data_IF_112625998177
#
_entry.id   IF_112625998177
#
_cell.length_a   1.000
_cell.length_b   1.000
_cell.length_c   1.000
_cell.angle_alpha   90.00
_cell.angle_beta   90.00
_cell.angle_gamma   90.00
#
_symmetry.space_group_name_H-M   'P 1'
#
loop_
_entity.id
_entity.type
_entity.pdbx_description
1 polymer ?
#
# COMPACT_ATOMS: atom_id res chain seq x y z
N UNK A 1 -7.95 14.44 -6.87
CA UNK A 1 -7.40 14.35 -5.92
C UNK A 1 -6.20 16.00 -5.86
N UNK A 2 -6.13 16.62 -5.24
CA UNK A 2 -6.14 17.96 -5.27
C UNK A 2 -4.07 17.89 -5.83
N UNK A 3 -3.29 18.64 -5.92
CA UNK A 3 -2.34 19.07 -6.57
C UNK A 3 -1.67 18.83 -4.44
N UNK A 4 -2.01 19.65 -3.93
CA UNK A 4 -1.82 19.74 -2.28
C UNK A 4 -1.46 18.48 -1.27
N UNK A 5 -2.79 17.40 -1.88
CA UNK A 5 -2.70 16.41 -1.15
C UNK A 5 -1.67 15.60 -1.99
N UNK A 6 -1.43 15.15 -3.08
CA UNK A 6 -0.55 14.54 -3.64
C UNK A 6 0.99 14.71 -3.44
N UNK A 7 1.07 16.23 -3.15
CA UNK A 7 2.49 16.32 -2.23
C UNK A 7 2.59 16.24 -0.97
N UNK A 8 1.57 16.06 -0.44
CA UNK A 8 1.58 15.75 1.25
C UNK A 8 1.82 14.14 1.21
N UNK A 9 1.34 13.50 0.37
CA UNK A 9 1.41 11.84 0.08
C UNK A 9 3.27 11.72 -0.15
N UNK A 10 3.43 12.43 -1.16
CA UNK A 10 4.92 12.19 -1.92
C UNK A 10 5.70 12.94 -0.51
N UNK A 11 5.71 13.59 0.14
CA UNK A 11 6.59 13.76 1.44
C UNK A 11 6.17 12.84 2.78
N UNK A 12 5.07 12.63 2.90
CA UNK A 12 5.13 11.58 4.02
C UNK A 12 5.77 9.81 3.23
N UNK A 13 5.53 9.57 1.94
CA UNK A 13 6.31 8.41 1.34
C UNK A 13 8.03 8.64 2.15
N UNK A 14 8.62 9.59 1.24
CA UNK A 14 9.91 10.24 1.58
C UNK A 14 10.30 10.32 3.10
N UNK A 15 9.63 10.16 4.04
CA UNK A 15 9.51 10.56 5.11
C UNK A 15 9.93 8.89 5.82
N UNK A 16 9.17 8.21 5.51
CA UNK A 16 9.06 6.82 5.43
C UNK A 16 10.32 6.01 5.00
N UNK A 17 10.62 6.38 4.03
CA UNK A 17 11.80 5.82 3.47
C UNK A 17 13.28 6.71 4.56
N UNK A 18 12.87 8.01 4.48
CA UNK A 18 14.06 8.13 5.25
C UNK A 18 14.68 7.89 7.16
N UNK A 19 13.38 7.80 7.82
CA UNK A 19 13.29 7.09 9.15
C UNK A 19 14.02 5.42 9.12
N UNK A 20 14.06 4.80 7.79
CA UNK A 20 14.42 3.33 7.85
C UNK A 20 16.09 3.93 7.18
N UNK A 21 16.54 4.73 7.55
CA UNK A 21 17.78 5.66 6.48
C UNK A 21 17.97 4.83 5.24
N UNK A 22 17.27 4.32 4.59
CA UNK A 22 17.51 3.70 2.82
C UNK A 22 17.07 4.93 2.06
N UNK A 23 17.71 5.39 1.59
CA UNK A 23 18.13 5.67 -0.05
C UNK A 23 17.13 4.76 -0.93
N UNK A 24 16.30 4.64 -1.96
CA UNK A 24 16.19 3.81 -3.04
C UNK A 24 17.04 3.90 -4.11
N UNK A 25 17.84 3.06 -4.18
CA UNK A 25 18.93 2.82 -5.44
C UNK A 25 18.03 2.98 -7.00
N UNK A 26 18.01 3.62 -7.34
CA UNK A 26 17.74 3.79 -8.74
C UNK A 26 17.66 2.37 -9.78
N UNK A 27 18.42 2.01 -9.45
CA UNK A 27 18.88 0.11 -10.33
C UNK A 27 17.80 -0.65 -9.47
N UNK A 28 17.44 -0.51 -8.46
CA UNK A 28 16.69 -1.09 -7.55
C UNK A 28 16.16 -2.48 -8.26
N UNK A 29 16.37 -3.12 -7.71
CA UNK A 29 15.35 -4.82 -8.32
C UNK A 29 14.84 -5.27 -7.33
N UNK A 30 13.82 -5.82 -7.48
CA UNK A 30 13.34 -6.95 -6.36
C UNK A 30 11.94 -5.89 -5.62
N UNK A 31 10.78 -6.60 -4.93
CA UNK A 31 10.26 -5.85 -4.56
C UNK A 31 10.57 -5.18 -3.42
N UNK A 32 9.45 -4.24 -2.85
CA UNK A 32 9.98 -3.15 -1.58
C UNK A 32 9.31 -4.34 -0.53
N UNK A 33 10.26 -4.68 0.34
CA UNK A 33 10.05 -4.89 1.87
C UNK A 33 9.27 -4.57 2.55
N UNK A 34 8.25 -4.65 2.96
CA UNK A 34 7.37 -3.61 3.71
C UNK A 34 7.07 -4.15 5.70
N UNK A 35 7.38 -5.25 5.79
CA UNK A 35 8.12 -5.01 7.05
C UNK A 35 9.35 -4.27 7.98
N UNK A 36 10.27 -3.65 7.18
CA UNK A 36 11.37 -3.12 7.97
C UNK A 36 10.71 -1.71 8.24
N UNK A 37 9.15 -0.68 7.23
CA UNK A 37 8.52 -0.06 7.67
C UNK A 37 7.53 -0.27 8.70
N UNK A 38 6.90 -1.36 8.47
CA UNK A 38 6.13 -1.42 10.01
C UNK A 38 6.71 -1.75 10.91
N UNK A 39 7.67 -2.27 11.39
CA UNK A 39 8.44 -2.48 12.00
C UNK A 39 9.08 -1.29 12.91
N UNK A 40 9.39 -0.22 11.84
CA UNK A 40 9.78 1.22 12.68
C UNK A 40 8.45 2.07 12.39
N UNK A 41 7.42 1.52 12.63
CA UNK A 41 6.11 2.23 13.46
C UNK A 41 5.38 1.45 14.24
N UNK A 42 5.67 0.21 14.87
CA UNK A 42 5.74 -0.63 15.48
C UNK A 42 4.36 -1.40 14.81
N UNK A 43 4.01 -1.45 14.11
CA UNK A 43 2.77 -2.02 13.57
C UNK A 43 3.31 -3.36 12.99
N UNK A 44 2.59 -4.35 13.54
CA UNK A 44 2.62 -5.55 13.57
C UNK A 44 1.40 -6.41 12.26
N UNK A 45 2.14 -6.71 11.33
CA UNK A 45 1.72 -7.79 10.03
C UNK A 45 0.83 -8.48 10.48
N UNK A 46 -0.37 -8.84 10.28
CA UNK A 46 -1.23 -10.10 10.40
C UNK A 46 -1.98 -10.41 8.94
N UNK A 47 -1.65 -11.84 8.59
CA UNK A 47 -2.23 -12.08 7.79
C UNK A 47 -3.56 -13.55 8.21
N UNK A 48 -4.51 -13.37 7.88
CA UNK A 48 -5.65 -14.07 8.14
C UNK A 48 -6.31 -14.56 7.00
N UNK A 49 -6.75 -16.00 6.78
CA UNK A 49 -7.41 -16.55 5.39
C UNK A 49 -8.81 -15.82 5.78
N UNK A 50 -9.27 -15.38 4.44
CA UNK A 50 -10.93 -15.38 4.72
C UNK A 50 -10.91 -13.94 5.83
N UNK A 51 -10.17 -13.08 5.65
CA UNK A 51 -10.48 -11.74 6.47
C UNK A 51 -11.86 -11.40 6.59
N UNK A 52 -12.40 -10.94 7.83
CA UNK A 52 -13.45 -10.61 8.05
C UNK A 52 -13.43 -9.81 9.48
N UNK A 53 -14.44 -8.87 9.86
CA UNK A 53 -14.14 -8.32 11.34
C UNK A 53 -14.53 -9.08 12.39
N UNK A 54 -15.11 -9.91 12.33
CA UNK A 54 -14.90 -11.71 13.30
C UNK A 54 -13.85 -11.99 13.50
N UNK A 55 -13.74 -12.40 12.64
CA UNK A 55 -11.88 -13.12 12.43
C UNK A 55 -10.83 -12.02 12.99
N UNK A 56 -10.90 -10.55 13.08
CA UNK A 56 -10.16 -9.62 13.41
C UNK A 56 -10.39 -9.83 15.03
N UNK A 57 -11.89 -9.60 15.69
CA UNK A 57 -12.41 -9.45 16.81
C UNK A 57 -11.46 -11.12 17.40
N UNK A 58 -11.80 -12.01 16.76
CA UNK A 58 -11.30 -13.58 17.66
C UNK A 58 -9.72 -13.25 17.61
N UNK A 59 -9.15 -12.71 16.83
CA UNK A 59 -7.56 -12.48 16.45
C UNK A 59 -7.14 -11.60 17.70
N UNK A 60 -7.62 -10.84 18.10
CA UNK A 60 -7.39 -9.73 18.87
C UNK A 60 -7.90 -10.45 20.58
N UNK A 61 -9.40 -11.12 20.18
CA UNK A 61 -9.06 -11.78 21.95
C UNK A 61 -8.33 -12.35 22.27
N UNK A 62 -7.57 -13.58 21.16
CA UNK A 62 -6.74 -14.43 21.59
C UNK A 62 -5.35 -13.76 22.19
N UNK A 63 -5.16 -12.86 21.99
CA UNK A 63 -3.98 -11.60 21.78
C UNK A 63 -4.29 -11.22 23.46
N UNK A 64 -5.57 -11.25 24.15
CA UNK A 64 -6.20 -10.89 24.99
C UNK A 64 -6.29 -9.14 25.30
N UNK A 65 -6.59 -8.56 23.97
CA UNK A 65 -7.09 -7.76 23.86
C UNK A 65 -8.72 -7.72 23.77
N UNK A 66 -9.55 -6.79 24.31
CA UNK A 66 -11.38 -6.44 24.33
C UNK A 66 -11.06 -5.38 23.60
N UNK A 67 -11.33 -5.18 22.06
CA UNK A 67 -11.60 -4.05 21.28
C UNK A 67 -13.24 -3.82 21.90
N UNK A 68 -13.18 -2.11 21.86
CA UNK A 68 -14.54 -1.76 22.02
C UNK A 68 -15.65 -1.74 21.17
N UNK A 69 -14.69 -1.40 19.98
CA UNK A 69 -15.62 -1.63 18.46
C UNK A 69 -14.89 -2.15 17.37
N UNK A 70 -15.51 -3.09 16.51
CA UNK A 70 -14.59 -3.36 15.31
C UNK A 70 -15.74 -3.17 14.13
N UNK A 71 -16.80 -2.77 14.27
CA UNK A 71 -18.06 -2.67 13.83
C UNK A 71 -18.98 -3.73 13.13
N UNK A 72 -20.21 -3.19 12.95
CA UNK A 72 -21.72 -4.59 13.30
C UNK A 72 -21.87 -5.89 11.94
N UNK A 73 -21.25 -5.25 10.41
CA UNK A 73 -21.43 -5.54 9.64
C UNK A 73 -19.79 -6.50 9.65
N UNK A 74 -20.51 -7.99 9.57
CA UNK A 74 -19.76 -8.82 8.99
C UNK A 74 -19.69 -8.91 8.00
N UNK A 75 -18.38 -9.08 6.89
CA UNK A 75 -18.16 -9.28 5.60
C UNK A 75 -16.84 -9.47 4.96
N UNK A 76 -16.82 -9.92 3.76
CA UNK A 76 -15.32 -9.60 3.24
C UNK A 76 -14.11 -8.35 3.62
N UNK A 77 -12.92 -8.68 4.12
CA UNK A 77 -12.66 -7.71 4.01
C UNK A 77 -11.08 -7.97 3.01
N UNK A 78 -10.31 -6.77 2.52
CA UNK A 78 -9.39 -6.99 1.79
C UNK A 78 -8.03 -6.93 3.28
N UNK A 79 -8.42 -5.90 4.21
CA UNK A 79 -7.70 -5.33 4.98
C UNK A 79 -8.43 -4.37 6.68
N UNK A 80 -7.59 -4.72 7.59
CA UNK A 80 -8.20 -3.77 8.56
C UNK A 80 -6.79 -3.50 8.87
N UNK A 81 -6.94 -2.05 9.50
CA UNK A 81 -5.86 -1.52 10.73
C UNK A 81 -6.40 -1.14 11.77
N UNK A 82 -5.89 -1.78 13.26
CA UNK A 82 -5.94 -1.96 14.37
C UNK A 82 -4.97 -1.23 15.21
N UNK A 83 -5.46 0.31 15.69
CA UNK A 83 -4.43 1.25 16.16
C UNK A 83 -4.47 1.58 18.04
N UNK A 84 -4.13 1.26 18.69
CA UNK A 84 -4.87 1.44 20.06
C UNK A 84 -3.16 2.74 20.80
N UNK A 85 -3.33 3.21 21.57
CA UNK A 85 -1.99 4.14 22.47
C UNK A 85 -0.59 2.45 22.76
N UNK A 86 -0.91 1.50 22.75
CA UNK A 86 0.25 0.41 22.51
C UNK A 86 0.32 -0.26 21.83
N UNK A 87 -0.51 -0.69 21.32
CA UNK A 87 -0.40 -1.75 19.80
C UNK A 87 -0.96 -1.01 19.02
N UNK A 88 -0.29 -1.38 17.34
CA UNK A 88 -0.73 -1.50 16.19
C UNK A 88 -0.53 -2.81 15.55
N UNK A 89 -1.91 -3.04 14.98
CA UNK A 89 -1.99 -4.08 14.00
C UNK A 89 -2.36 -4.21 11.80
N UNK A 90 -1.72 -4.52 11.37
CA UNK A 90 -2.20 -4.34 10.42
C UNK A 90 -2.61 -5.38 9.72
N UNK A 91 -3.60 -5.90 9.26
CA UNK A 91 -4.59 -6.99 8.85
C UNK A 91 -4.47 -7.32 7.65
N UNK A 92 -4.10 -8.31 7.10
CA UNK A 92 -4.25 -8.47 5.06
C UNK A 92 -5.45 -10.18 4.98
N UNK A 93 -6.19 -9.75 4.01
CA UNK A 93 -6.60 -11.19 3.75
C UNK A 93 -5.38 -12.62 2.90
N UNK A 94 -5.39 -13.22 4.14
CA UNK A 94 -4.17 -14.50 3.41
C UNK A 94 -4.96 -15.09 2.26
N UNK A 95 -6.49 -14.95 1.83
CA UNK A 95 -6.58 -15.65 0.33
C UNK A 95 -6.42 -14.99 -0.73
N UNK A 96 -6.24 -13.68 -0.66
CA UNK A 96 -5.59 -12.77 -1.63
C UNK A 96 -4.21 -13.19 -2.47
N UNK A 97 -3.94 -12.87 -3.49
CA UNK A 97 -2.48 -12.81 -3.93
C UNK A 97 -2.12 -12.08 -3.93
N UNK A 98 -0.35 -12.69 -3.47
CA UNK A 98 0.35 -11.78 -2.83
C UNK A 98 0.42 -10.18 -3.24
N UNK A 99 0.59 -9.86 -4.61
CA UNK A 99 0.72 -8.64 -5.03
C UNK A 99 -0.49 -7.78 -4.36
N UNK A 100 -1.63 -8.69 -4.22
CA UNK A 100 -3.09 -7.62 -3.92
C UNK A 100 -2.67 -7.58 -2.07
N UNK A 101 -2.54 -8.80 -1.39
CA UNK A 101 -1.94 -9.01 0.32
C UNK A 101 -0.52 -7.69 0.47
N UNK A 102 0.34 -7.20 -0.51
CA UNK A 102 1.32 -6.37 -0.32
C UNK A 102 0.35 -4.92 -0.37
N UNK A 103 -0.16 -4.95 -1.45
CA UNK A 103 -1.09 -3.35 -1.85
C UNK A 103 -1.68 -3.06 -0.81
N UNK A 104 -2.53 -4.22 -0.22
CA UNK A 104 -3.28 -3.43 1.15
C UNK A 104 -2.73 -3.54 2.66
N UNK A 105 -1.46 -4.16 2.50
CA UNK A 105 -0.66 -4.00 3.72
C UNK A 105 -0.03 -2.55 3.33
N UNK A 106 0.42 -2.08 2.16
CA UNK A 106 1.07 -0.77 2.25
C UNK A 106 -0.05 0.31 1.89
N UNK A 107 -1.06 0.20 1.76
CA UNK A 107 -2.46 1.18 2.13
C UNK A 107 -3.05 1.31 3.15
N UNK A 108 -2.57 0.02 4.01
CA UNK A 108 -3.30 0.12 5.67
C UNK A 108 -2.20 0.86 6.30
N UNK A 109 -0.51 0.84 6.17
CA UNK A 109 0.22 1.83 6.61
C UNK A 109 0.37 3.40 5.96
N UNK A 110 -0.52 3.46 4.49
CA UNK A 110 -0.64 4.72 4.37
C UNK A 110 -1.63 5.73 5.15
N UNK A 111 -2.81 4.60 5.72
CA UNK A 111 -3.85 5.57 6.73
C UNK A 111 -3.31 5.60 8.27
N UNK A 112 -2.20 4.74 8.32
CA UNK A 112 -1.27 4.78 9.89
C UNK A 112 -0.41 6.03 9.79
N UNK A 113 0.25 6.60 8.74
CA UNK A 113 1.21 7.23 8.33
C UNK A 113 0.59 8.96 8.41
N UNK A 114 -0.63 8.77 7.57
CA UNK A 114 -1.40 10.12 7.07
C UNK A 114 -1.99 10.30 7.80
N UNK A 115 -3.27 9.69 8.59
CA UNK A 115 -4.53 9.78 9.03
C UNK A 115 -4.60 9.54 10.58
N UNK A 116 -3.81 8.85 11.10
CA UNK A 116 -3.95 8.35 12.41
C UNK A 116 -3.90 10.09 13.41
N UNK A 117 -2.99 10.56 12.99
CA UNK A 117 -3.59 12.23 14.35
C UNK A 117 -4.82 12.78 14.12
N UNK A 118 -5.63 12.50 12.88
CA UNK A 118 -6.78 12.88 12.22
C UNK A 118 -7.91 11.92 13.42
N UNK A 119 -7.36 10.94 13.76
CA UNK A 119 -8.46 9.93 13.77
C UNK A 119 -8.23 9.81 15.41
N UNK A 120 -7.88 11.02 16.29
CA UNK A 120 -7.41 10.63 18.06
C UNK A 120 -6.71 9.76 18.49
N UNK A 121 -5.59 9.11 17.82
CA UNK A 121 -4.60 8.48 18.08
C UNK A 121 -4.82 6.48 18.55
N UNK A 122 -6.48 6.33 17.95
CA UNK A 122 -7.18 4.94 17.94
C UNK A 122 -8.03 4.70 16.52
N UNK A 123 -7.61 3.76 15.84
CA UNK A 123 -7.97 3.72 14.36
C UNK A 123 -8.61 2.38 14.25
N UNK A 124 -9.81 2.39 13.98
CA UNK A 124 -10.22 0.82 13.19
C UNK A 124 -10.81 1.23 12.00
N UNK A 125 -9.93 0.86 11.46
CA UNK A 125 -10.15 1.07 9.65
C UNK A 125 -10.51 -0.17 8.88
N UNK A 126 -11.61 -0.54 7.96
CA UNK A 126 -11.57 -1.63 7.63
C UNK A 126 -12.25 -1.45 6.13
N UNK A 127 -11.27 -2.20 5.59
CA UNK A 127 -11.18 -2.01 3.94
C UNK A 127 -11.85 -2.84 3.25
N UNK A 128 -12.78 -3.11 2.43
CA UNK A 128 -13.41 -4.12 1.57
C UNK A 128 -12.67 -4.25 0.19
N UNK A 129 -12.48 -5.41 -0.29
CA UNK A 129 -12.05 -5.74 -1.32
C UNK A 129 -12.46 -4.30 -2.78
N UNK A 130 -13.61 -3.65 -3.26
CA UNK A 130 -13.94 -3.10 -3.52
C UNK A 130 -13.66 -1.24 -3.33
N UNK A 131 -13.34 -1.12 -1.75
CA UNK A 131 -12.63 0.59 -1.74
C UNK A 131 -11.65 0.28 -1.50
N UNK A 132 -10.56 -0.55 -1.67
CA UNK A 132 -9.56 -0.56 -2.26
C UNK A 132 -9.18 -0.67 -3.53
N UNK A 133 -10.21 -1.30 -4.50
CA UNK A 133 -10.07 -1.03 -5.94
C UNK A 133 -10.82 0.55 -7.07
N UNK A 134 -11.35 1.30 -5.54
CA UNK A 134 -12.22 2.30 -6.31
C UNK A 134 -11.18 3.32 -7.52
N UNK A 135 -11.71 3.99 -8.12
CA UNK A 135 -10.77 5.08 -8.79
C UNK A 135 -11.11 5.96 -7.55
N UNK A 136 -10.56 6.97 -8.40
CA UNK A 136 -9.88 8.60 -7.22
C UNK A 136 -11.59 9.43 -7.49
N UNK A 137 -12.61 8.79 -8.37
CA UNK A 137 -13.60 9.18 -8.81
C UNK A 137 -14.74 9.26 -7.48
N UNK A 138 -14.49 7.76 -6.91
CA UNK A 138 -15.39 6.64 -6.46
C UNK A 138 -14.94 6.94 -4.51
N UNK A 139 -13.92 7.32 -4.06
CA UNK A 139 -13.08 6.97 -3.45
C UNK A 139 -13.41 8.32 -2.28
N UNK A 140 -13.38 8.19 -0.97
CA UNK A 140 -13.40 9.43 -0.36
C UNK A 140 -12.00 9.98 0.02
N UNK A 141 -11.51 11.23 0.47
CA UNK A 141 -9.85 11.59 0.13
C UNK A 141 -8.96 10.87 1.16
N UNK A 142 -9.25 10.22 2.41
CA UNK A 142 -7.95 9.30 2.78
C UNK A 142 -8.05 8.08 1.85
N UNK A 143 -9.22 7.74 1.90
CA UNK A 143 -8.88 6.15 0.62
C UNK A 143 -7.59 6.73 -0.63
N UNK A 144 -8.54 7.90 -1.30
CA UNK A 144 -7.38 8.04 -1.92
C UNK A 144 -6.08 8.35 -1.70
N UNK A 145 -5.49 9.01 -0.70
CA UNK A 145 -3.83 9.34 -0.04
C UNK A 145 -3.47 8.28 0.52
N UNK A 146 -4.27 6.78 0.60
CA UNK A 146 -3.54 5.30 1.18
C UNK A 146 -3.40 5.06 -0.47
N UNK A 147 -4.19 5.09 -0.95
CA UNK A 147 -3.66 4.33 -2.58
C UNK A 147 -2.98 4.68 -2.87
N UNK A 148 -2.74 5.67 -3.17
CA UNK A 148 -1.58 7.07 -3.63
C UNK A 148 -0.10 6.71 -2.55
N UNK A 149 -0.24 6.56 -1.51
CA UNK A 149 0.69 6.30 -0.84
C UNK A 149 1.30 4.35 -1.04
N UNK A 150 0.25 3.65 -1.12
CA UNK A 150 0.54 2.17 -1.34
C UNK A 150 1.49 2.37 -3.18
N UNK A 151 0.99 3.09 -4.12
CA UNK A 151 1.37 3.58 -5.07
C UNK A 151 2.96 3.90 -5.49
N UNK A 152 2.92 4.85 -4.65
CA UNK A 152 4.29 5.57 -4.33
C UNK A 152 5.22 4.72 -3.84
N UNK A 153 4.88 3.87 -2.87
CA UNK A 153 5.73 2.84 -2.07
C UNK A 153 6.38 2.03 -2.77
N UNK A 154 5.68 1.40 -2.97
CA UNK A 154 5.47 -0.47 -3.46
C UNK A 154 6.29 0.31 -5.41
N UNK A 155 5.93 1.29 -5.93
CA UNK A 155 6.39 1.26 -7.25
C UNK A 155 6.97 2.90 -7.38
N UNK A 156 7.47 3.21 -6.87
CA UNK A 156 8.44 4.39 -6.41
C UNK A 156 8.43 5.13 -8.09
N UNK A 157 8.38 6.36 -8.30
CA UNK A 157 8.35 7.02 -9.80
C UNK A 157 9.69 6.78 -10.05
N UNK A 158 11.07 7.26 -9.35
CA UNK A 158 12.08 7.60 -9.76
C UNK A 158 12.74 6.23 -10.38
N UNK A 159 12.20 5.33 -9.67
CA UNK A 159 12.50 3.68 -10.07
C UNK A 159 12.10 3.40 -11.05
N UNK A 160 10.82 3.93 -11.02
CA UNK A 160 10.17 3.42 -12.80
C UNK A 160 10.15 4.18 -14.18
N UNK A 161 11.22 5.81 -13.49
CA UNK A 161 11.62 6.41 -14.86
C UNK A 161 13.23 5.83 -14.90
N UNK A 162 13.51 5.54 -14.03
CA UNK A 162 15.17 5.09 -14.26
C UNK A 162 15.01 3.78 -15.15
N UNK A 163 14.24 2.78 -14.78
CA UNK A 163 13.97 1.68 -15.45
C UNK A 163 13.88 1.64 -16.70
N UNK A 164 12.52 2.47 -16.89
CA UNK A 164 12.66 3.24 -18.36
C UNK A 164 13.38 3.07 -19.37
N UNK A 165 14.20 4.40 -18.39
CA UNK A 165 15.56 4.55 -18.98
C UNK A 165 16.37 3.56 -19.66
N UNK A 166 17.09 2.65 -18.51
CA UNK A 166 17.55 1.88 -18.75
C UNK A 166 16.86 0.37 -19.75
N UNK A 167 16.28 0.52 -19.78
CA UNK A 167 15.04 -0.19 -20.81
C UNK A 167 15.47 0.00 -21.85
N UNK A 168 14.97 1.49 -22.43
CA UNK A 168 15.02 2.49 -23.77
C UNK A 168 16.96 2.04 -24.21
N UNK A 169 17.55 2.68 -23.29
CA UNK A 169 18.90 2.38 -23.64
C UNK A 169 19.44 0.72 -24.31
N UNK A 170 19.23 -0.29 -23.64
CA UNK A 170 19.33 -1.36 -23.77
C UNK A 170 18.74 -2.13 -24.86
N UNK A 171 17.44 -1.63 -25.40
CA UNK A 171 16.56 -2.44 -26.49
C UNK A 171 16.27 -1.62 -27.19
N UNK A 172 16.56 -0.15 -27.41
CA UNK A 172 16.41 0.81 -28.24
C UNK A 172 15.06 1.56 -27.88
N UNK A 173 14.04 0.85 -27.83
CA UNK A 173 12.37 1.31 -27.78
C UNK A 173 11.97 1.04 -26.01
N UNK A 174 10.72 1.43 -25.86
CA UNK A 174 10.48 0.89 -24.42
C UNK A 174 8.68 0.82 -24.44
N UNK A 175 8.62 -0.24 -25.72
CA UNK A 175 6.69 -0.38 -25.21
C UNK A 175 6.69 -0.77 -24.07
N UNK A 176 5.18 0.03 -23.67
CA UNK A 176 4.85 0.29 -22.40
C UNK A 176 4.40 -1.34 -21.66
N UNK A 177 3.71 -2.08 -22.88
CA UNK A 177 2.55 -3.17 -22.60
C UNK A 177 4.37 -4.45 -21.50
N UNK A 178 5.31 -4.30 -22.34
CA UNK A 178 5.91 -5.41 -22.09
C UNK A 178 7.27 -5.05 -20.90
N UNK A 179 7.43 -3.61 -21.55
CA UNK A 179 7.79 -3.28 -20.03
C UNK A 179 7.39 -3.11 -18.39
N UNK A 180 5.73 -3.03 -18.39
CA UNK A 180 5.24 -3.38 -17.49
C UNK A 180 5.25 -4.81 -16.80
N UNK A 181 5.06 -5.53 -17.54
CA UNK A 181 5.04 -7.41 -17.59
C UNK A 181 6.80 -7.36 -16.98
N UNK A 182 7.43 -6.89 -17.32
CA UNK A 182 8.60 -6.78 -16.52
C UNK A 182 8.76 -6.30 -15.40
N UNK A 183 8.09 -5.18 -15.15
CA UNK A 183 8.57 -4.43 -14.13
C UNK A 183 7.70 -5.23 -12.64
N UNK A 184 6.67 -5.39 -13.14
CA UNK A 184 5.21 -5.92 -12.30
C UNK A 184 5.92 -7.26 -12.07
N UNK A 185 7.00 -7.99 -12.35
CA UNK A 185 7.04 -9.34 -11.95
C UNK A 185 8.07 -9.35 -11.30
N UNK A 186 9.17 -7.82 -11.64
CA UNK A 186 10.36 -7.61 -10.65
C UNK A 186 10.20 -6.91 -8.94
N UNK A 187 8.80 -5.98 -9.22
CA UNK A 187 8.27 -5.53 -7.84
C UNK A 187 7.63 -5.89 -7.39
N UNK A 188 6.76 -7.33 -7.75
CA UNK A 188 5.88 -8.24 -6.94
C UNK A 188 4.24 -7.72 -6.66
N UNK A 189 4.34 -6.64 -8.09
CA UNK A 189 3.05 -5.76 -8.44
C UNK A 189 1.84 -6.54 -9.32
N UNK A 190 0.52 -6.17 -9.62
CA UNK A 190 -0.04 -6.48 -10.56
C UNK A 190 0.48 -5.93 -11.91
N UNK A 191 -0.03 -6.60 -12.83
CA UNK A 191 0.25 -6.37 -14.25
C UNK A 191 -0.21 -4.76 -14.83
N UNK A 192 -1.31 -4.74 -14.20
CA UNK A 192 -2.44 -4.07 -14.19
C UNK A 192 -2.28 -2.68 -13.23
N UNK A 193 -1.99 -2.99 -12.38
CA UNK A 193 -1.72 -2.04 -11.54
C UNK A 193 -0.02 -1.01 -12.05
N UNK A 194 0.59 -1.97 -12.39
CA UNK A 194 2.05 -1.42 -13.02
C UNK A 194 1.69 -0.14 -14.12
N UNK A 195 0.80 -1.35 -15.24
CA UNK A 195 0.68 -0.54 -16.78
C UNK A 195 -0.08 1.13 -16.22
N UNK A 196 -1.07 1.43 -15.30
CA UNK A 196 -1.87 2.16 -14.92
C UNK A 196 -0.52 3.31 -14.19
N UNK A 197 0.36 2.71 -13.45
CA UNK A 197 1.27 3.56 -12.94
C UNK A 197 2.24 4.16 -13.80
N UNK A 198 2.67 3.33 -15.06
CA UNK A 198 3.55 3.75 -16.23
C UNK A 198 2.92 4.87 -16.88
N UNK A 199 1.34 4.68 -16.97
CA UNK A 199 0.89 5.31 -18.05
C UNK A 199 0.75 6.67 -17.45
N UNK A 200 0.33 7.03 -15.88
CA UNK A 200 0.52 7.97 -15.22
C UNK A 200 1.62 8.70 -15.42
N UNK A 201 2.72 7.85 -15.29
CA UNK A 201 3.97 8.49 -15.36
C UNK A 201 4.40 9.00 -16.96
N UNK A 202 3.50 9.04 -17.49
CA UNK A 202 4.41 9.50 -19.03
C UNK A 202 5.15 8.25 -19.87
N UNK A 203 5.46 6.64 -19.38
CA UNK A 203 6.28 5.95 -19.51
C UNK A 203 5.84 4.55 -20.54
N UNK A 204 6.80 4.65 -21.36
CA UNK A 204 6.99 4.03 -22.48
C UNK A 204 5.77 4.07 -23.63
N UNK A 205 5.58 4.08 -25.00
CA UNK A 205 4.96 4.33 -26.02
C UNK A 205 3.97 3.24 -25.80
N UNK A 206 2.55 3.07 -26.66
CA UNK A 206 1.42 2.00 -26.60
C UNK A 206 1.82 1.08 -28.55
#
# INVERSE_FOLDING_TARGET
>A
MTATDAAEVTVAVINVWRRLSITPGLDRRGPVLLAPFMDSFNLLHVAIPDLTRAAVFDHLQSEGITPADVGDEDGPLAGFLFVTPSVGLVFVNASDPVPRQRFTAAHELGHFVLHREQMGGRVSIADTPAEIELTDEQSDRHEREANRFAVELLMPSNVCLARAAAFKKAYGVCPRGPFAYQLAAELLVSREAMRYRLNELGVGDE
#
